data_IF_474925844921
#
_entry.id   IF_474925844921
#
_cell.length_a   1.000
_cell.length_b   1.000
_cell.length_c   1.000
_cell.angle_alpha   90.00
_cell.angle_beta   90.00
_cell.angle_gamma   90.00
#
_symmetry.space_group_name_H-M   'P 1'
#
loop_
_entity.id
_entity.type
_entity.pdbx_description
1 polymer ?
#
# COMPACT_ATOMS: atom_id res chain seq x y z
N UNK A 1 -12.21 -6.47 -2.46
CA UNK A 1 -11.45 -6.69 -3.36
C UNK A 1 -10.62 -7.10 -2.47
N UNK A 2 -9.90 -8.48 -2.60
CA UNK A 2 -8.58 -8.98 -1.36
C UNK A 2 -7.08 -9.19 -2.63
N UNK A 3 -6.41 -8.61 -2.31
CA UNK A 3 -5.68 -8.63 -2.32
C UNK A 3 -4.36 -9.49 -1.67
N UNK A 4 -3.57 -10.73 -1.74
CA UNK A 4 -2.57 -11.54 -0.87
C UNK A 4 -1.87 -10.68 -0.94
N UNK A 5 -0.97 -10.95 -0.12
CA UNK A 5 0.35 -10.33 0.61
C UNK A 5 1.50 -10.53 -0.60
N UNK A 6 1.83 -11.93 -0.74
CA UNK A 6 2.93 -12.54 -1.53
C UNK A 6 2.85 -11.72 -3.04
N UNK A 7 1.55 -11.11 -3.39
CA UNK A 7 1.26 -10.41 -4.85
C UNK A 7 1.47 -9.13 -4.53
N UNK A 8 1.97 -8.42 -3.13
CA UNK A 8 2.25 -7.07 -3.57
C UNK A 8 3.87 -7.02 -3.14
N UNK A 9 4.28 -6.61 -4.61
CA UNK A 9 5.73 -6.65 -4.78
C UNK A 9 6.26 -5.14 -4.01
N UNK A 10 5.91 -4.09 -3.77
CA UNK A 10 5.96 -2.31 -3.70
C UNK A 10 4.48 -2.32 -2.77
N UNK A 11 5.21 -1.12 -1.68
CA UNK A 11 4.31 -0.44 -0.92
C UNK A 11 4.80 0.74 -1.03
N UNK A 12 4.19 2.07 -1.62
CA UNK A 12 4.92 3.26 -1.45
C UNK A 12 3.64 4.48 -1.31
N UNK A 13 4.25 5.57 -0.11
CA UNK A 13 3.62 6.68 0.04
C UNK A 13 3.44 7.47 -0.70
N UNK A 14 2.80 8.63 -1.26
CA UNK A 14 2.66 9.54 -1.80
C UNK A 14 1.71 10.69 -1.69
N UNK A 15 2.55 12.20 -1.80
CA UNK A 15 1.10 12.77 -1.51
C UNK A 15 0.29 13.56 -2.55
N UNK A 16 -1.15 12.83 -2.66
CA UNK A 16 -2.23 13.52 -3.52
C UNK A 16 -2.44 14.89 -3.42
N UNK A 17 -3.30 15.58 -4.20
CA UNK A 17 -3.61 16.98 -3.85
C UNK A 17 -4.50 17.38 -3.14
N UNK A 18 -5.42 16.61 -2.01
CA UNK A 18 -6.35 16.44 -1.03
C UNK A 18 -6.03 15.69 0.45
N UNK A 19 -4.99 14.35 0.05
CA UNK A 19 -4.69 13.10 0.98
C UNK A 19 -3.58 12.56 0.26
N UNK A 20 -2.84 11.67 1.55
CA UNK A 20 -2.20 11.03 1.22
C UNK A 20 -2.14 9.80 0.65
N UNK A 21 -1.62 9.20 -0.10
CA UNK A 21 -1.81 8.17 -0.75
C UNK A 21 -1.38 7.20 -0.66
N UNK A 22 -1.28 5.83 -0.54
CA UNK A 22 -0.73 4.52 -0.27
C UNK A 22 -1.19 3.48 -1.68
N UNK A 23 0.17 3.66 -2.50
CA UNK A 23 0.21 2.74 -3.44
C UNK A 23 0.70 1.60 -3.47
N UNK A 24 0.01 0.20 -3.50
CA UNK A 24 0.12 -0.92 -3.34
C UNK A 24 0.65 -1.38 -4.80
N UNK A 25 1.70 -1.88 -5.24
CA UNK A 25 2.14 -2.35 -6.64
C UNK A 25 2.51 -3.91 -6.55
N UNK A 26 1.50 -4.71 -7.29
CA UNK A 26 1.30 -5.78 -7.61
C UNK A 26 1.88 -6.30 -8.82
N UNK A 27 1.99 -7.68 -9.44
CA UNK A 27 2.11 -7.99 -11.00
C UNK A 27 1.44 -7.69 -11.48
N UNK A 28 -0.04 -7.75 -11.53
CA UNK A 28 -1.01 -7.09 -12.74
C UNK A 28 -1.13 -5.51 -12.55
N UNK A 29 -1.37 -4.83 -11.69
CA UNK A 29 -1.83 -3.74 -11.51
C UNK A 29 -1.34 -3.07 -10.59
N UNK A 30 -1.40 -1.34 -10.45
CA UNK A 30 -1.51 -0.97 -9.27
C UNK A 30 -2.81 -0.19 -8.51
N UNK A 31 -3.12 -0.62 -7.02
CA UNK A 31 -4.13 -0.28 -6.24
C UNK A 31 -3.56 0.86 -5.59
N UNK A 32 -4.50 1.89 -5.54
CA UNK A 32 -4.17 3.30 -5.16
C UNK A 32 -5.30 3.67 -3.81
N UNK A 33 -4.33 3.55 -2.53
CA UNK A 33 -5.41 4.13 -1.60
C UNK A 33 -5.62 5.56 -0.92
N UNK A 34 -6.39 6.09 -1.00
CA UNK A 34 -6.46 7.61 -0.36
C UNK A 34 -6.82 7.02 1.32
N UNK A 35 -6.10 7.51 1.81
CA UNK A 35 -6.12 7.45 3.75
C UNK A 35 -5.24 8.65 4.44
N UNK A 36 -6.78 8.78 5.16
CA UNK A 36 -5.73 9.73 6.55
C UNK A 36 -5.09 9.14 7.74
N UNK A 37 -3.47 9.44 7.59
CA UNK A 37 -2.68 8.54 8.75
C UNK A 37 -1.98 7.41 7.82
N UNK A 38 -1.57 8.02 6.60
CA UNK A 38 -0.67 6.95 5.79
C UNK A 38 0.71 6.45 6.42
N UNK A 39 1.40 6.74 7.68
CA UNK A 39 2.40 6.96 7.80
C UNK A 39 2.43 5.59 8.73
N UNK A 40 1.47 5.30 9.56
CA UNK A 40 1.09 4.02 10.32
C UNK A 40 0.86 3.01 9.11
N UNK A 41 -0.11 3.29 8.75
CA UNK A 41 -0.55 1.83 7.40
C UNK A 41 0.59 1.93 6.53
N UNK A 42 1.25 2.08 6.21
CA UNK A 42 2.52 1.64 5.53
C UNK A 42 3.42 0.81 5.92
N UNK A 43 3.34 1.60 7.39
CA UNK A 43 4.73 0.45 8.18
C UNK A 43 4.10 -0.61 8.57
N UNK A 44 2.74 -0.96 8.66
CA UNK A 44 1.59 -2.45 9.12
C UNK A 44 1.51 -3.11 7.62
N UNK A 45 1.79 -2.34 6.14
CA UNK A 45 1.60 -2.67 5.43
C UNK A 45 2.92 -3.71 4.66
N UNK A 46 4.11 -3.01 5.00
CA UNK A 46 5.14 -3.49 4.68
C UNK A 46 5.66 -4.75 5.93
N UNK A 47 5.19 -4.62 7.24
CA UNK A 47 5.30 -5.79 8.19
C UNK A 47 4.75 -6.95 8.00
N UNK A 48 3.26 -6.92 7.02
CA UNK A 48 2.63 -7.91 7.08
C UNK A 48 3.34 -8.73 5.34
N UNK A 49 3.47 -7.56 5.10
CA UNK A 49 4.21 -8.17 3.70
C UNK A 49 5.57 -9.08 3.65
N UNK A 50 6.48 -8.27 4.67
CA UNK A 50 7.65 -9.29 5.06
C UNK A 50 7.36 -10.72 5.81
N UNK A 51 6.59 -10.80 6.89
CA UNK A 51 5.56 -11.67 7.55
C UNK A 51 5.40 -13.24 6.89
N UNK A 52 5.68 -12.87 5.81
CA UNK A 52 4.79 -14.03 4.39
C UNK A 52 5.92 -15.20 3.04
#
# INVERSE_FOLDING_TARGET
MVIPWPDVIHAQKRFGMVATIIDLETSADTLSIRCYGADELIEIIEAARKAV
#
